data_IF_675326292412
#
_entry.id   IF_675326292412
#
_cell.length_a   1.000
_cell.length_b   1.000
_cell.length_c   1.000
_cell.angle_alpha   90.00
_cell.angle_beta   90.00
_cell.angle_gamma   90.00
#
_symmetry.space_group_name_H-M   'P 1'
#
loop_
_entity.id
_entity.type
_entity.pdbx_description
1 polymer ?
#
# COMPACT_ATOMS: atom_id res chain seq x y z
N UNK A 1 -9.10 20.84 -14.04
CA UNK A 1 -8.15 19.49 -13.73
C UNK A 1 -8.71 19.79 -11.87
N UNK A 2 -8.17 20.68 -11.09
CA UNK A 2 -7.76 20.62 -9.76
C UNK A 2 -9.09 20.80 -9.23
N UNK A 3 -9.65 21.87 -9.88
CA UNK A 3 -11.30 21.88 -8.90
C UNK A 3 -11.80 21.03 -9.23
N UNK A 4 -11.89 20.35 -10.45
CA UNK A 4 -12.82 19.12 -10.92
C UNK A 4 -12.55 18.14 -10.15
N UNK A 5 -11.17 17.48 -9.80
CA UNK A 5 -10.93 16.65 -8.85
C UNK A 5 -11.14 16.92 -7.29
N UNK A 6 -11.17 18.23 -6.90
CA UNK A 6 -11.71 18.28 -5.38
C UNK A 6 -13.15 17.89 -5.41
N UNK A 7 -13.95 17.84 -6.64
CA UNK A 7 -14.99 17.87 -6.67
C UNK A 7 -15.44 16.39 -6.26
N UNK A 8 -14.57 15.68 -7.43
CA UNK A 8 -14.56 13.91 -7.47
C UNK A 8 -14.20 13.57 -6.06
N UNK A 9 -13.22 14.20 -5.58
CA UNK A 9 -13.00 13.65 -4.45
C UNK A 9 -14.35 13.53 -3.27
N UNK A 10 -15.04 14.96 -3.17
CA UNK A 10 -16.11 14.89 -2.32
C UNK A 10 -17.14 14.23 -2.72
N UNK A 11 -17.46 13.76 -3.55
CA UNK A 11 -18.85 12.84 -3.59
C UNK A 11 -18.29 11.55 -3.38
N UNK A 12 -16.93 11.30 -2.55
CA UNK A 12 -17.02 9.69 -1.50
C UNK A 12 -16.61 8.48 -2.47
N UNK A 13 -16.39 8.43 -4.26
CA UNK A 13 -15.51 7.97 -4.94
C UNK A 13 -13.98 7.79 -4.61
N UNK A 14 -13.85 6.11 -5.14
CA UNK A 14 -12.38 5.51 -4.60
C UNK A 14 -11.67 6.81 -5.40
N UNK A 15 -10.49 7.01 -4.64
CA UNK A 15 -9.85 8.11 -5.24
C UNK A 15 -9.00 7.66 -6.44
N UNK A 16 -8.55 6.42 -6.84
CA UNK A 16 -7.97 6.08 -8.31
C UNK A 16 -9.12 6.36 -9.32
N UNK A 17 -10.46 6.55 -8.92
CA UNK A 17 -11.58 6.47 -10.03
C UNK A 17 -11.70 7.51 -10.49
N UNK A 18 -11.99 8.54 -9.58
CA UNK A 18 -11.68 10.22 -9.11
C UNK A 18 -10.62 10.61 -9.96
N UNK A 19 -9.47 10.77 -9.94
CA UNK A 19 -8.18 10.98 -10.66
C UNK A 19 -8.00 10.39 -11.95
N UNK A 20 -8.40 9.03 -11.91
CA UNK A 20 -8.27 8.72 -13.44
C UNK A 20 -9.23 9.25 -14.13
N UNK A 21 -10.24 9.14 -14.14
CA UNK A 21 -11.31 9.72 -15.06
C UNK A 21 -11.17 11.79 -15.16
N UNK A 22 -10.87 12.27 -14.45
CA UNK A 22 -10.19 13.90 -14.45
C UNK A 22 -8.78 13.64 -15.15
N UNK A 23 -7.81 12.96 -14.64
CA UNK A 23 -6.97 12.86 -16.19
C UNK A 23 -7.57 12.34 -17.44
N UNK A 24 -7.89 11.49 -17.54
CA UNK A 24 -8.44 11.44 -19.05
C UNK A 24 -9.28 12.24 -19.69
N UNK A 25 -10.32 12.64 -19.01
CA UNK A 25 -11.24 13.52 -19.16
C UNK A 25 -10.23 14.90 -19.84
N UNK A 26 -9.43 14.97 -18.75
CA UNK A 26 -8.55 15.98 -19.43
C UNK A 26 -7.58 16.22 -20.04
N UNK A 27 -7.35 15.07 -20.35
CA UNK A 27 -6.40 14.67 -21.32
C UNK A 27 -7.15 14.71 -22.67
N UNK A 28 -8.05 14.38 -22.97
CA UNK A 28 -8.95 14.62 -23.72
C UNK A 28 -9.90 16.46 -24.14
N UNK A 29 -9.86 16.99 -23.35
CA UNK A 29 -10.20 18.01 -23.35
C UNK A 29 -9.21 19.20 -23.75
N UNK A 30 -8.08 18.70 -23.64
CA UNK A 30 -6.77 19.14 -23.79
C UNK A 30 -6.07 18.69 -25.07
N UNK A 31 -5.89 17.29 -25.90
CA UNK A 31 -5.25 17.26 -26.45
C UNK A 31 -6.18 16.31 -28.16
N UNK A 32 -7.32 17.06 -27.68
CA UNK A 32 -8.18 16.02 -28.80
C UNK A 32 -8.20 14.53 -28.61
N UNK A 33 -8.44 14.07 -30.21
CA UNK A 33 -8.32 12.80 -30.57
C UNK A 33 -7.10 11.73 -30.19
N UNK A 34 -5.85 12.47 -30.23
CA UNK A 34 -4.14 11.93 -29.50
C UNK A 34 -4.49 11.48 -28.49
N UNK A 35 -5.37 12.18 -27.76
CA UNK A 35 -4.94 12.14 -26.30
C UNK A 35 -5.48 10.43 -25.26
N UNK A 36 -6.17 9.61 -26.20
CA UNK A 36 -6.70 8.37 -26.23
C UNK A 36 -5.08 7.50 -25.67
N UNK A 37 -4.61 7.65 -26.23
CA UNK A 37 -3.25 6.88 -26.37
C UNK A 37 -2.76 7.21 -24.25
N UNK A 38 -2.97 8.62 -24.00
CA UNK A 38 -2.21 8.59 -22.72
C UNK A 38 -2.81 8.05 -21.52
N UNK A 39 -3.98 7.60 -20.90
CA UNK A 39 -4.77 7.19 -20.21
C UNK A 39 -4.20 5.55 -20.63
N UNK A 40 -4.36 5.07 -21.71
CA UNK A 40 -4.44 4.00 -21.68
C UNK A 40 -2.35 3.39 -21.62
N UNK A 41 -1.34 4.21 -22.19
CA UNK A 41 -0.19 4.02 -21.75
C UNK A 41 0.04 3.98 -20.07
N UNK A 42 -0.28 5.03 -19.29
CA UNK A 42 -0.09 5.03 -18.03
C UNK A 42 -0.71 3.95 -17.51
N UNK A 43 -1.95 3.45 -17.85
CA UNK A 43 -2.32 2.35 -17.29
C UNK A 43 -1.46 0.94 -17.54
N UNK A 44 -0.83 1.13 -18.94
CA UNK A 44 0.32 -0.39 -18.78
C UNK A 44 1.42 -0.10 -18.25
N UNK A 45 2.38 1.14 -17.66
CA UNK A 45 3.35 1.27 -17.36
C UNK A 45 2.83 0.79 -15.89
N UNK A 46 1.75 1.29 -15.09
CA UNK A 46 1.04 0.82 -14.17
C UNK A 46 1.28 -1.15 -13.88
N UNK A 47 0.76 -1.48 -14.58
CA UNK A 47 0.13 -3.11 -14.91
C UNK A 47 2.13 -3.70 -15.08
N UNK A 48 3.11 -2.52 -15.74
CA UNK A 48 4.56 -3.59 -16.02
C UNK A 48 5.21 -3.09 -14.93
N UNK A 49 5.13 -2.34 -13.28
CA UNK A 49 5.68 -1.14 -12.66
C UNK A 49 6.25 -2.92 -11.40
N UNK A 50 7.33 -2.61 -11.65
CA UNK A 50 8.28 -3.81 -10.28
C UNK A 50 7.12 -3.99 -9.17
N UNK A 51 7.12 -2.86 -8.37
CA UNK A 51 6.00 -3.38 -7.40
C UNK A 51 4.77 -4.50 -6.91
N UNK A 52 4.00 -4.06 -8.48
CA UNK A 52 3.28 -4.82 -8.78
C UNK A 52 3.68 -6.59 -8.32
N UNK A 53 4.67 -6.98 -9.14
CA UNK A 53 5.55 -8.19 -8.94
C UNK A 53 5.82 -8.86 -7.43
N UNK A 54 6.38 -7.67 -6.48
CA UNK A 54 7.13 -8.23 -5.25
C UNK A 54 5.48 -7.53 -4.21
N UNK A 55 4.63 -6.95 -4.54
CA UNK A 55 3.15 -7.09 -3.66
C UNK A 55 2.66 -8.80 -3.26
N UNK A 56 2.65 -9.78 -4.43
CA UNK A 56 2.21 -10.60 -3.57
C UNK A 56 3.36 -11.85 -3.34
N UNK A 57 4.52 -11.23 -3.83
CA UNK A 57 5.93 -12.04 -2.70
C UNK A 57 6.02 -11.22 -1.42
N UNK A 58 5.53 -10.41 -0.95
CA UNK A 58 5.61 -10.08 0.36
C UNK A 58 4.33 -10.65 1.42
N UNK A 59 3.22 -10.02 0.75
CA UNK A 59 2.11 -11.43 1.13
C UNK A 59 2.04 -12.96 1.19
N UNK A 60 3.38 -13.41 0.81
CA UNK A 60 3.23 -15.00 0.25
C UNK A 60 4.44 -14.75 1.85
N UNK A 61 5.73 -14.58 1.54
CA UNK A 61 6.40 -14.24 2.92
C UNK A 61 6.22 -13.94 3.99
N UNK A 62 5.35 -13.11 4.10
CA UNK A 62 4.07 -12.88 5.74
C UNK A 62 3.06 -14.00 6.27
N UNK A 63 2.74 -14.50 4.72
CA UNK A 63 2.04 -15.94 5.09
C UNK A 63 2.92 -17.10 5.44
N UNK A 64 3.96 -17.07 5.35
CA UNK A 64 4.98 -18.06 5.44
C UNK A 64 5.41 -17.84 6.56
N UNK A 65 5.72 -17.08 6.93
CA UNK A 65 6.10 -16.48 8.73
C UNK A 65 5.30 -17.07 9.83
N UNK A 66 4.00 -16.33 9.50
CA UNK A 66 2.79 -16.79 9.94
C UNK A 66 2.54 -18.13 10.32
N UNK A 67 2.61 -18.49 9.09
CA UNK A 67 2.47 -20.74 8.90
C UNK A 67 3.51 -21.26 9.60
N UNK A 68 4.67 -20.84 9.61
CA UNK A 68 5.70 -21.65 10.07
C UNK A 68 6.24 -21.67 11.33
N UNK A 69 5.28 -20.76 12.28
CA UNK A 69 5.38 -20.51 13.99
C UNK A 69 6.48 -19.50 14.51
N UNK A 70 6.97 -19.28 13.10
CA UNK A 70 8.46 -18.51 13.72
C UNK A 70 7.98 -16.85 14.11
N UNK A 71 6.61 -16.97 13.77
CA UNK A 71 5.93 -15.49 14.69
C UNK A 71 5.42 -15.54 16.03
N UNK A 72 5.32 -16.50 16.56
CA UNK A 72 5.05 -17.27 17.92
C UNK A 72 6.16 -17.23 18.54
N UNK A 73 7.18 -17.76 18.00
CA UNK A 73 8.78 -17.71 18.57
C UNK A 73 9.12 -16.56 18.76
N UNK A 74 9.18 -15.65 17.71
CA UNK A 74 9.70 -14.38 18.02
C UNK A 74 8.67 -13.77 18.88
N UNK A 75 7.52 -13.24 19.52
CA UNK A 75 6.29 -13.34 20.33
C UNK A 75 6.80 -13.61 22.01
N UNK A 76 7.26 -14.64 22.11
CA UNK A 76 7.68 -15.68 22.71
C UNK A 76 8.89 -15.16 23.36
N UNK A 77 10.02 -14.89 22.50
CA UNK A 77 11.19 -14.08 22.68
C UNK A 77 10.80 -12.81 22.90
N UNK A 78 10.65 -11.94 22.76
CA UNK A 78 10.27 -10.58 23.47
C UNK A 78 9.52 -10.63 24.92
N UNK A 79 8.19 -11.37 24.22
CA UNK A 79 8.05 -11.57 26.01
C UNK A 79 9.08 -12.14 27.23
N UNK A 80 9.49 -12.95 27.27
CA UNK A 80 10.89 -13.22 27.90
C UNK A 80 12.21 -12.36 28.27
N UNK A 81 12.34 -11.92 26.88
CA UNK A 81 13.19 -10.36 27.19
C UNK A 81 12.50 -9.27 27.98
N UNK A 82 11.38 -8.83 27.73
CA UNK A 82 10.69 -7.74 28.38
C UNK A 82 10.21 -7.89 29.14
N UNK A 83 10.25 -9.25 29.74
CA UNK A 83 8.99 -9.45 30.88
C UNK A 83 8.97 -9.08 32.19
N UNK A 84 10.33 -8.82 32.44
CA UNK A 84 10.95 -8.39 33.91
C UNK A 84 10.80 -6.83 33.85
N UNK A 85 10.86 -6.42 33.09
CA UNK A 85 10.63 -4.70 32.73
C UNK A 85 9.26 -3.86 33.61
N UNK A 86 8.67 -3.00 34.22
CA UNK A 86 7.46 -2.79 34.44
C UNK A 86 7.31 -2.38 32.80
N UNK A 87 5.77 -2.35 32.32
CA UNK A 87 6.05 -1.95 30.61
C UNK A 87 6.01 -2.84 29.55
N UNK A 88 7.02 -3.49 30.23
CA UNK A 88 7.44 -4.91 29.03
C UNK A 88 6.78 -5.50 28.34
N UNK A 89 5.44 -5.73 28.57
CA UNK A 89 4.39 -6.26 27.80
C UNK A 89 4.21 -5.50 26.38
N UNK A 90 4.10 -3.77 26.50
CA UNK A 90 3.71 -3.12 25.62
C UNK A 90 5.01 -2.81 24.59
N UNK A 91 6.06 -2.62 25.86
CA UNK A 91 7.70 -2.43 24.79
C UNK A 91 7.59 -4.09 23.30
N UNK A 92 7.46 -5.13 24.05
CA UNK A 92 7.54 -6.53 23.09
C UNK A 92 6.42 -6.53 22.24
N UNK A 93 5.00 -6.44 22.43
CA UNK A 93 3.80 -6.13 21.30
C UNK A 93 4.31 -5.14 20.57
N UNK A 94 5.08 -3.53 20.52
CA UNK A 94 5.48 -2.88 19.67
C UNK A 94 6.63 -3.43 18.92
N UNK A 95 7.47 -3.96 19.46
CA UNK A 95 8.91 -4.99 18.98
C UNK A 95 8.20 -5.73 17.61
N UNK A 96 7.30 -6.23 18.02
CA UNK A 96 6.80 -7.18 17.12
C UNK A 96 6.21 -6.53 16.16
N UNK A 97 5.14 -5.81 16.34
CA UNK A 97 4.35 -4.98 15.10
C UNK A 97 5.42 -4.47 14.27
N UNK A 98 6.61 -3.77 14.64
CA UNK A 98 7.51 -2.76 14.12
C UNK A 98 8.36 -4.34 12.90
N UNK A 99 8.81 -5.69 14.03
CA UNK A 99 9.44 -6.49 12.99
C UNK A 99 8.42 -6.76 11.55
N UNK A 100 7.21 -7.34 11.96
CA UNK A 100 6.39 -7.39 11.22
C UNK A 100 5.91 -6.54 10.02
N UNK A 101 6.00 -5.37 10.43
CA UNK A 101 5.83 -4.08 9.47
C UNK A 101 7.04 -4.00 8.70
N UNK A 102 8.16 -4.37 9.19
CA UNK A 102 9.85 -4.10 8.58
C UNK A 102 9.73 -5.58 7.52
N UNK A 103 9.30 -6.52 7.91
CA UNK A 103 9.02 -8.21 6.77
C UNK A 103 7.92 -7.61 5.90
N UNK A 104 6.92 -6.98 6.21
CA UNK A 104 5.64 -6.94 5.18
C UNK A 104 5.61 -5.44 4.28
N UNK A 105 7.11 -5.20 4.39
CA UNK A 105 7.70 -3.76 3.26
C UNK A 105 6.57 -2.75 2.72
N UNK A 106 5.95 -2.76 3.46
CA UNK A 106 4.34 -1.90 2.98
C UNK A 106 4.40 -0.72 2.98
N UNK A 107 5.09 -0.12 2.90
CA UNK A 107 5.55 1.16 2.81
C UNK A 107 5.07 1.17 1.06
N UNK A 108 5.80 0.47 0.37
CA UNK A 108 5.11 0.89 -0.98
C UNK A 108 3.50 0.57 -1.18
N UNK A 109 2.43 -0.28 -0.72
CA UNK A 109 1.56 -0.36 -0.52
C UNK A 109 0.56 0.83 0.65
N UNK A 110 0.91 1.34 0.97
CA UNK A 110 0.71 2.79 1.88
C UNK A 110 0.69 3.63 0.88
N UNK A 111 1.62 3.77 -0.28
CA UNK A 111 1.80 4.78 -1.43
C UNK A 111 0.61 4.90 -2.66
N UNK A 112 0.39 3.40 -2.75
CA UNK A 112 -1.43 3.45 -3.59
C UNK A 112 -2.47 3.10 -2.69
N UNK A 113 -2.35 3.16 -1.50
CA UNK A 113 -3.33 2.96 -0.89
C UNK A 113 -3.84 4.47 -0.02
N UNK A 114 -3.23 5.41 0.47
CA UNK A 114 -3.01 6.48 0.81
C UNK A 114 -3.66 7.40 -0.38
N UNK A 115 -4.06 7.00 -1.42
CA UNK A 115 -5.05 7.34 -1.88
C UNK A 115 -6.62 6.84 -1.71
N UNK A 116 -7.22 7.10 -0.65
CA UNK A 116 -8.23 6.40 0.57
C UNK A 116 -8.79 7.45 0.96
#
# INVERSE_FOLDING_TARGET
MFVTMLLMLLTGQRVFGAIGFVSAAAALLLWGEGAIEMPYTATWKLFKWYPMLTLPLFIYMGYMISESGIANDLYRMFHVYFGGVKGGLAIGTMGMMVAISAMNGLSVAGMAIGAT
#
